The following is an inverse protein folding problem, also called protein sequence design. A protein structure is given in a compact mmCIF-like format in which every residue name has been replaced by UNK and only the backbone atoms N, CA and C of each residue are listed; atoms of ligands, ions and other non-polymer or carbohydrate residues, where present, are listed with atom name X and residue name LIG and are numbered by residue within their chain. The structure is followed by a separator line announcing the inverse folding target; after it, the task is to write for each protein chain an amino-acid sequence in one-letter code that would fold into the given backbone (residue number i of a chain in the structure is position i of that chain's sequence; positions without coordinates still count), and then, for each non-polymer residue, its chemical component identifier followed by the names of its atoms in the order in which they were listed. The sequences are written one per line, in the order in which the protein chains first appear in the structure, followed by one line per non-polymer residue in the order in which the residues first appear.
data_IF_788332955588
#
_entry.id   IF_788332955588
#
_cell.length_a   1.000
_cell.length_b   1.000
_cell.length_c   1.000
_cell.angle_alpha   90.00
_cell.angle_beta   90.00
_cell.angle_gamma   90.00
#
_symmetry.space_group_name_H-M   'P 1'
#
loop_
_entity.id
_entity.type
_entity.pdbx_description
1 polymer ?
#
# COMPACT_ATOMS: atom_id res chain seq x y z
N UNK A 1 -23.01 24.40 -0.57
CA UNK A 1 -21.98 24.75 -1.56
C UNK A 1 -21.34 25.85 -1.50
N UNK A 2 -20.82 27.00 -1.05
CA UNK A 2 -20.09 27.81 -0.33
C UNK A 2 -18.87 27.59 -0.24
N UNK A 3 -18.56 27.11 0.69
CA UNK A 3 -17.26 25.86 0.97
C UNK A 3 -16.34 25.55 -0.41
N UNK A 4 -17.52 24.62 -1.09
CA UNK A 4 -16.45 24.49 -1.93
C UNK A 4 -16.25 25.76 -3.34
N UNK A 5 -16.75 26.53 -3.50
CA UNK A 5 -16.71 27.72 -4.61
C UNK A 5 -15.82 28.50 -3.74
N UNK A 6 -15.34 28.55 -2.50
CA UNK A 6 -14.58 29.66 -1.64
C UNK A 6 -12.85 28.76 -1.70
N UNK A 7 -13.13 27.08 -2.07
CA UNK A 7 -12.04 26.30 -2.52
C UNK A 7 -11.38 27.05 -3.79
N UNK A 8 -12.73 26.81 -4.69
CA UNK A 8 -12.48 27.18 -6.36
C UNK A 8 -11.74 28.56 -6.50
N UNK A 9 -11.88 29.44 -5.73
CA UNK A 9 -11.38 30.88 -6.00
C UNK A 9 -10.01 30.81 -5.00
N UNK A 10 -9.99 30.59 -3.80
CA UNK A 10 -8.60 30.08 -3.13
C UNK A 10 -7.64 29.22 -4.30
N UNK A 11 -8.31 28.12 -5.09
CA UNK A 11 -6.91 27.53 -6.44
C UNK A 11 -6.61 28.64 -7.16
N UNK A 12 -7.43 29.51 -7.54
CA UNK A 12 -6.99 30.43 -8.38
C UNK A 12 -5.85 31.27 -8.15
N UNK A 13 -5.79 31.67 -6.78
CA UNK A 13 -4.73 32.36 -6.24
C UNK A 13 -3.71 31.48 -6.08
N UNK A 14 -3.94 30.43 -5.22
CA UNK A 14 -2.42 29.60 -5.12
C UNK A 14 -2.70 28.89 -6.09
N UNK A 15 -1.26 28.52 -7.21
CA UNK A 15 -1.51 27.14 -7.93
C UNK A 15 -1.07 26.35 -7.53
N UNK A 16 -0.85 26.17 -6.64
CA UNK A 16 0.11 24.83 -5.43
C UNK A 16 -1.37 24.45 -4.99
N UNK A 17 -2.71 24.69 -4.80
CA UNK A 17 -3.81 23.95 -4.86
C UNK A 17 -4.78 23.88 -6.08
N UNK A 18 -4.43 22.62 -6.05
CA UNK A 18 -4.97 21.54 -7.68
C UNK A 18 -5.97 20.89 -7.05
N UNK A 19 -6.09 20.31 -6.10
CA UNK A 19 -7.18 19.01 -5.37
C UNK A 19 -7.67 19.76 -4.32
N UNK A 20 -8.79 18.75 -3.36
CA UNK A 20 -9.27 18.82 -2.27
C UNK A 20 -9.88 17.54 -2.40
N UNK A 21 -9.80 17.05 -1.08
CA UNK A 21 -10.53 16.07 -0.40
C UNK A 21 -11.30 16.17 0.95
N UNK A 22 -12.64 15.23 1.25
CA UNK A 22 -13.04 14.71 2.18
C UNK A 22 -12.49 13.64 2.84
N UNK A 23 -12.14 13.76 3.92
CA UNK A 23 -11.78 12.63 4.61
C UNK A 23 -12.63 11.37 5.49
N UNK A 24 -12.38 10.74 5.48
CA UNK A 24 -13.68 9.43 5.46
C UNK A 24 -15.06 9.36 4.89
N UNK A 25 -14.97 9.92 3.78
CA UNK A 25 -16.17 10.01 2.16
C UNK A 25 -17.29 8.78 2.72
N UNK A 26 -16.67 7.51 2.52
CA UNK A 26 -17.59 6.44 2.99
C UNK A 26 -18.08 6.16 4.04
N UNK A 27 -17.82 7.14 5.15
CA UNK A 27 -18.67 6.96 6.58
C UNK A 27 -19.60 8.02 6.75
N UNK A 28 -19.80 9.11 5.85
CA UNK A 28 -20.74 9.83 5.00
C UNK A 28 -21.61 9.93 3.90
N UNK A 29 -21.63 9.19 3.85
CA UNK A 29 -22.83 9.00 2.45
C UNK A 29 -23.95 9.44 2.58
N UNK A 30 -24.75 9.81 4.12
CA UNK A 30 -26.50 10.06 4.52
C UNK A 30 -25.99 11.48 4.06
N UNK A 31 -24.98 11.85 3.90
CA UNK A 31 -24.97 13.64 3.86
C UNK A 31 -24.01 14.49 2.57
N UNK A 32 -22.92 13.47 1.85
CA UNK A 32 -22.21 13.84 0.93
C UNK A 32 -23.24 12.46 -0.27
N UNK A 33 -24.29 12.91 -0.52
CA UNK A 33 -25.46 11.82 -1.82
C UNK A 33 -24.73 12.06 -3.09
N UNK A 34 -24.87 11.02 -3.90
CA UNK A 34 -24.62 11.32 -5.36
C UNK A 34 -25.21 12.93 -5.92
N UNK A 35 -26.42 12.89 -5.39
CA UNK A 35 -27.23 14.64 -6.07
C UNK A 35 -26.52 15.52 -5.32
N UNK A 36 -26.02 15.56 -3.97
CA UNK A 36 -24.97 16.81 -3.38
C UNK A 36 -23.71 16.81 -3.73
N UNK A 37 -22.60 15.76 -3.88
CA UNK A 37 -21.71 15.61 -4.60
C UNK A 37 -21.58 16.69 -6.39
N UNK A 38 -22.96 15.80 -6.86
CA UNK A 38 -23.03 16.74 -8.14
C UNK A 38 -23.28 18.15 -8.22
N UNK A 39 -24.25 18.80 -7.47
CA UNK A 39 -24.03 19.90 -7.14
C UNK A 39 -22.62 20.69 -6.75
N UNK A 40 -22.18 20.06 -5.74
CA UNK A 40 -21.18 20.66 -4.99
C UNK A 40 -19.70 20.92 -6.46
N UNK A 41 -19.50 19.70 -7.15
CA UNK A 41 -18.48 19.56 -8.00
C UNK A 41 -19.12 20.83 -9.35
N UNK A 42 -20.12 20.66 -9.46
CA UNK A 42 -21.14 21.49 -10.85
C UNK A 42 -20.77 23.13 -10.15
N UNK A 43 -20.49 23.57 -9.10
CA UNK A 43 -20.71 25.02 -8.35
C UNK A 43 -19.19 24.76 -8.23
N UNK A 44 -18.20 24.36 -7.96
CA UNK A 44 -16.92 24.43 -8.24
C UNK A 44 -16.03 24.71 -9.39
N UNK A 45 -16.73 23.96 -10.23
CA UNK A 45 -15.92 23.68 -11.79
C UNK A 45 -16.51 24.83 -12.35
N UNK A 46 -17.59 25.48 -11.73
CA UNK A 46 -17.87 26.79 -12.78
C UNK A 46 -16.74 27.98 -12.63
N UNK A 47 -16.46 27.95 -11.33
CA UNK A 47 -15.23 28.87 -10.84
C UNK A 47 -14.01 28.66 -11.46
N UNK A 48 -13.32 27.57 -11.16
CA UNK A 48 -12.38 26.34 -11.97
C UNK A 48 -12.40 25.14 -12.34
N UNK A 49 -12.30 25.00 -13.76
CA UNK A 49 -12.64 23.83 -13.91
C UNK A 49 -11.21 22.76 -13.76
N UNK A 50 -10.76 23.39 -13.17
CA UNK A 50 -9.21 22.48 -13.42
C UNK A 50 -8.73 22.22 -11.84
N UNK A 51 -9.92 22.35 -10.65
CA UNK A 51 -9.09 21.88 -9.38
C UNK A 51 -9.98 20.54 -9.34
N UNK A 52 -9.59 19.88 -8.85
CA UNK A 52 -10.01 18.20 -8.17
C UNK A 52 -10.53 17.87 -7.52
N UNK A 53 -11.56 17.55 -7.74
CA UNK A 53 -12.09 16.14 -6.27
C UNK A 53 -11.70 14.84 -6.06
N UNK A 54 -10.82 14.88 -4.88
CA UNK A 54 -10.35 13.47 -5.03
C UNK A 54 -10.62 12.87 -3.24
N UNK A 55 -11.63 12.67 -3.01
CA UNK A 55 -12.39 12.25 -1.87
C UNK A 55 -11.72 10.85 -1.26
N UNK A 56 -11.34 10.56 0.11
CA UNK A 56 -10.72 9.33 0.84
C UNK A 56 -12.00 8.32 0.92
N UNK A 57 -11.20 7.10 0.22
CA UNK A 57 -12.44 6.29 -0.32
C UNK A 57 -11.44 4.80 0.30
N UNK A 58 -11.98 4.09 1.55
CA UNK A 58 -10.99 3.03 2.08
C UNK A 58 -11.21 1.78 0.95
N UNK A 59 -12.71 1.60 0.73
CA UNK A 59 -13.20 0.96 -0.32
C UNK A 59 -13.86 -0.59 0.77
N UNK A 60 -14.66 -1.06 0.35
CA UNK A 60 -15.33 -2.78 1.19
C UNK A 60 -14.34 -3.95 0.68
N UNK A 61 -13.58 -3.53 0.06
CA UNK A 61 -12.45 -4.61 0.14
C UNK A 61 -11.36 -4.24 1.23
N UNK A 62 -10.96 -3.10 1.88
CA UNK A 62 -10.78 -3.04 3.39
C UNK A 62 -11.31 -2.86 4.84
N UNK A 63 -12.56 -2.31 3.98
CA UNK A 63 -13.72 -2.33 5.10
C UNK A 63 -14.98 -2.60 4.64
N UNK A 64 -15.57 -4.12 4.95
CA UNK A 64 -16.82 -4.83 4.14
C UNK A 64 -18.18 -3.78 4.98
N UNK A 65 -18.36 -2.73 6.00
CA UNK A 65 -19.27 -2.01 6.05
C UNK A 65 -19.63 -0.79 5.01
N UNK A 66 -18.36 -0.69 4.05
CA UNK A 66 -18.36 0.14 2.99
C UNK A 66 -18.70 -0.58 1.73
N UNK A 67 -18.96 0.43 0.54
CA UNK A 67 -19.14 -0.05 -0.59
C UNK A 67 -17.69 -0.18 -1.37
N UNK A 68 -18.04 -1.35 -2.09
CA UNK A 68 -16.85 -1.90 -3.07
C UNK A 68 -16.30 -0.46 -3.79
N UNK A 69 -15.22 -0.46 -4.29
CA UNK A 69 -14.82 0.44 -5.20
C UNK A 69 -15.32 0.34 -6.26
N UNK A 70 -15.65 -0.81 -7.20
CA UNK A 70 -16.75 -0.69 -7.81
C UNK A 70 -18.07 -0.09 -7.64
N UNK A 71 -18.87 -0.42 -6.50
CA UNK A 71 -20.10 -0.01 -6.43
C UNK A 71 -20.24 1.72 -5.95
N UNK A 72 -19.12 2.19 -5.34
CA UNK A 72 -18.43 3.67 -5.07
C UNK A 72 -18.32 4.08 -6.62
N UNK A 73 -17.50 3.56 -7.49
CA UNK A 73 -17.27 4.07 -8.52
C UNK A 73 -18.63 4.43 -9.79
N UNK A 74 -19.30 3.32 -9.56
CA UNK A 74 -20.78 3.13 -10.36
C UNK A 74 -22.02 4.20 -9.87
N UNK A 75 -21.42 4.79 -8.43
CA UNK A 75 -22.51 6.29 -7.85
C UNK A 75 -21.87 7.23 -7.93
N UNK A 76 -20.88 7.54 -7.79
CA UNK A 76 -19.58 8.59 -7.67
C UNK A 76 -18.86 8.81 -8.47
N UNK A 77 -18.78 7.92 -10.02
CA UNK A 77 -16.97 8.03 -10.49
C UNK A 77 -17.35 9.18 -11.46
N UNK A 78 -18.60 9.66 -12.07
CA UNK A 78 -18.93 11.27 -12.82
C UNK A 78 -18.49 12.07 -11.89
N UNK A 79 -18.55 12.48 -10.62
CA UNK A 79 -18.81 13.16 -10.15
C UNK A 79 -17.04 13.73 -9.24
N UNK A 80 -16.57 12.81 -9.42
CA UNK A 80 -14.78 12.48 -8.95
C UNK A 80 -14.12 13.11 -9.66
N UNK A 81 -12.64 13.13 -9.53
CA UNK A 81 -11.42 13.37 -10.46
C UNK A 81 -10.71 12.12 -9.88
N UNK A 82 -11.07 10.93 -9.03
CA UNK A 82 -10.53 9.93 -8.73
C UNK A 82 -10.34 9.85 -6.99
N UNK A 83 -9.12 9.42 -6.16
CA UNK A 83 -9.79 8.73 -4.85
C UNK A 83 -8.36 8.81 -4.23
N UNK A 84 -8.64 9.64 -3.09
CA UNK A 84 -7.11 9.02 -2.08
C UNK A 84 -7.58 7.60 -1.40
N UNK A 85 -6.55 7.07 -1.54
CA UNK A 85 -7.17 5.44 -0.97
C UNK A 85 -5.85 5.27 0.61
N UNK A 86 -6.78 5.47 1.53
CA UNK A 86 -6.03 4.95 3.11
C UNK A 86 -5.81 3.38 2.92
N UNK A 87 -4.52 2.38 2.84
CA UNK A 87 -4.17 1.71 3.35
C UNK A 87 -4.31 1.44 4.77
N UNK A 88 -4.94 0.59 5.21
CA UNK A 88 -5.34 -0.08 6.54
C UNK A 88 -4.41 -0.89 7.70
N UNK A 89 -4.01 -1.96 6.40
CA UNK A 89 -3.19 -2.60 7.21
C UNK A 89 -1.63 -1.99 7.73
N UNK A 90 -0.95 -2.06 8.16
CA UNK A 90 0.15 -1.45 8.73
C UNK A 90 0.77 -2.82 9.37
N UNK A 91 0.45 -3.80 9.41
CA UNK A 91 1.30 -5.21 10.07
C UNK A 91 2.20 -5.83 9.07
N UNK A 92 0.89 -5.77 7.42
CA UNK A 92 1.63 -6.44 6.40
C UNK A 92 1.23 -5.54 5.33
N UNK A 93 1.93 -6.21 4.30
CA UNK A 93 2.07 -4.85 2.32
C UNK A 93 1.37 -6.14 1.55
N UNK A 94 1.06 -7.21 2.27
CA UNK A 94 0.43 -8.54 1.57
C UNK A 94 -0.39 -7.98 0.41
N UNK A 95 -1.82 -7.47 1.12
CA UNK A 95 -2.83 -7.28 0.24
C UNK A 95 -3.02 -6.06 -0.42
N UNK A 96 -1.71 -5.40 -0.06
CA UNK A 96 -1.55 -3.83 -0.85
C UNK A 96 -1.68 -3.56 -2.52
N UNK A 97 -1.21 -4.28 -2.68
CA UNK A 97 -0.96 -4.57 -4.10
C UNK A 97 -2.57 -4.71 -4.57
N UNK A 98 -3.43 -6.06 -4.56
CA UNK A 98 -4.18 -6.26 -4.95
C UNK A 98 -5.51 -5.43 -4.89
N UNK A 99 -5.13 -4.34 -3.33
CA UNK A 99 -6.66 -3.58 -2.82
C UNK A 99 -6.29 -2.28 -3.96
N UNK A 100 -5.12 -1.79 -4.59
CA UNK A 100 -4.63 -0.62 -5.55
C UNK A 100 -5.25 -1.25 -7.05
N UNK A 101 -5.18 -2.78 -6.98
CA UNK A 101 -5.18 -3.04 -8.68
C UNK A 101 -7.11 -3.24 -8.85
N UNK A 102 -7.73 -3.48 -7.55
CA UNK A 102 -8.78 -3.20 -7.64
C UNK A 102 -9.55 -2.17 -7.78
N UNK A 103 -9.09 -0.78 -6.99
CA UNK A 103 -9.99 0.41 -7.09
C UNK A 103 -9.16 0.92 -8.38
N UNK A 104 -8.04 0.54 -9.06
CA UNK A 104 -7.29 0.98 -10.62
C UNK A 104 -8.50 0.50 -11.49
N UNK A 105 -8.51 -1.38 -11.09
CA UNK A 105 -10.04 -1.59 -12.55
C UNK A 105 -11.05 -0.87 -12.29
N UNK A 106 -11.71 -0.61 -11.20
CA UNK A 106 -13.21 0.40 -11.00
C UNK A 106 -12.99 1.78 -11.26
N UNK A 107 -11.78 2.03 -10.78
CA UNK A 107 -11.99 3.90 -11.21
C UNK A 107 -11.51 4.11 -13.25
N UNK A 108 -10.69 3.16 -13.55
CA UNK A 108 -10.05 3.45 -14.65
C UNK A 108 -8.71 3.80 -15.19
N UNK A 109 -8.41 4.12 -16.23
CA UNK A 109 -6.96 5.13 -16.73
C UNK A 109 -7.66 6.55 -16.61
N UNK A 110 -8.39 6.94 -16.67
CA UNK A 110 -8.58 8.07 -16.44
C UNK A 110 -8.75 9.16 -15.33
N UNK A 111 -9.11 8.18 -14.21
CA UNK A 111 -9.07 9.16 -13.02
C UNK A 111 -7.84 8.99 -12.29
N UNK A 112 -7.92 10.13 -10.61
CA UNK A 112 -6.55 9.90 -10.23
C UNK A 112 -6.61 8.98 -8.91
N UNK A 113 -5.50 7.73 -9.06
CA UNK A 113 -5.72 6.85 -7.69
C UNK A 113 -4.26 7.38 -7.17
N UNK A 114 -4.37 8.18 -5.73
CA UNK A 114 -3.60 8.37 -4.59
C UNK A 114 -3.47 7.20 -3.33
N UNK A 115 -2.53 6.11 -3.35
CA UNK A 115 -2.05 5.64 -2.23
C UNK A 115 -1.59 6.80 -1.40
N UNK A 116 -2.19 6.04 -0.30
CA UNK A 116 -2.26 7.21 1.13
C UNK A 116 -1.69 5.70 2.19
N UNK A 117 -0.26 6.06 2.62
CA UNK A 117 0.06 5.31 3.38
C UNK A 117 0.23 5.92 4.98
N UNK A 118 0.15 5.06 5.80
CA UNK A 118 0.29 5.68 7.61
C UNK A 118 1.44 5.37 7.71
N UNK A 119 1.83 6.44 8.21
CA UNK A 119 3.34 6.81 8.87
C UNK A 119 3.64 6.87 10.70
N UNK A 120 2.01 6.46 10.90
CA UNK A 120 2.45 7.02 12.67
C UNK A 120 1.21 6.15 12.66
N UNK A 121 0.84 6.11 14.11
CA UNK A 121 -0.07 5.27 14.71
C UNK A 121 -1.50 5.91 14.47
N UNK A 122 -2.33 4.95 14.04
CA UNK A 122 -3.88 5.53 14.45
C UNK A 122 -4.78 5.40 15.85
N UNK A 123 -6.42 5.73 15.27
CA UNK A 123 -7.32 5.53 16.47
C UNK A 123 -7.15 3.90 16.64
N UNK A 124 -6.97 3.11 15.46
CA UNK A 124 -7.24 1.62 15.82
C UNK A 124 -5.94 0.87 15.81
N UNK A 125 -4.88 0.87 15.65
CA UNK A 125 -3.63 0.84 15.21
C UNK A 125 -2.34 1.20 16.10
N UNK A 126 -2.20 0.84 17.28
CA UNK A 126 -0.94 1.43 18.26
C UNK A 126 0.89 2.26 17.86
N UNK A 127 0.95 0.89 16.97
CA UNK A 127 2.40 0.38 16.57
C UNK A 127 2.84 1.27 15.33
N UNK A 128 3.28 2.30 15.53
CA UNK A 128 4.18 2.44 14.29
C UNK A 128 4.35 1.70 13.44
N UNK A 129 4.35 2.17 11.76
CA UNK A 129 5.25 0.50 10.80
C UNK A 129 6.47 1.01 11.06
N UNK A 130 7.05 0.14 10.78
CA UNK A 130 8.30 -0.26 10.89
C UNK A 130 8.59 0.76 9.23
N UNK A 131 10.68 1.28 9.30
CA UNK A 131 11.16 1.90 8.09
C UNK A 131 10.88 1.25 7.01
N UNK A 132 11.24 0.10 6.77
CA UNK A 132 11.63 -1.10 6.16
C UNK A 132 9.59 -1.49 5.62
N UNK A 133 8.57 -1.09 6.69
CA UNK A 133 7.42 -1.15 6.08
C UNK A 133 7.31 -0.21 4.93
N UNK A 134 7.61 1.14 5.82
CA UNK A 134 7.31 2.63 5.23
C UNK A 134 7.87 2.44 3.56
N UNK A 135 9.50 2.15 3.46
CA UNK A 135 9.92 2.18 2.51
C UNK A 135 9.23 0.55 1.15
N UNK A 136 9.03 -0.28 1.37
CA UNK A 136 8.35 -1.12 0.68
C UNK A 136 6.78 -0.61 0.20
N UNK A 137 5.90 0.03 1.14
CA UNK A 137 4.81 0.65 0.71
C UNK A 137 4.87 1.60 -0.19
N UNK A 138 5.89 2.49 -0.10
CA UNK A 138 5.84 3.75 -0.37
C UNK A 138 6.31 3.19 -2.54
N UNK A 139 7.09 2.39 -2.84
CA UNK A 139 7.53 1.74 -3.65
C UNK A 139 6.20 0.41 -4.22
N UNK A 140 5.76 -0.04 -3.41
CA UNK A 140 4.37 -0.55 -4.28
C UNK A 140 3.29 0.02 -4.40
N UNK A 141 3.11 1.13 -3.64
CA UNK A 141 2.27 2.23 -4.13
C UNK A 141 2.79 3.00 -5.24
N UNK A 142 3.62 3.27 -5.64
CA UNK A 142 4.33 4.01 -6.82
C UNK A 142 4.07 3.03 -8.01
N UNK A 143 4.12 2.18 -8.04
CA UNK A 143 4.10 1.30 -8.83
C UNK A 143 2.68 0.76 -9.70
N UNK A 144 1.86 0.80 -8.54
CA UNK A 144 0.27 0.58 -9.06
C UNK A 144 -0.56 1.50 -8.61
N UNK A 145 -0.25 2.78 -8.04
CA UNK A 145 -1.17 4.20 -8.28
C UNK A 145 -0.26 5.40 -8.80
N UNK A 146 -0.73 6.19 -9.06
CA UNK A 146 -0.36 7.75 -9.86
C UNK A 146 0.40 8.34 -9.11
N UNK A 147 -0.23 8.51 -7.56
CA UNK A 147 0.68 9.08 -6.62
C UNK A 147 0.68 8.49 -5.22
N UNK A 148 1.46 8.72 -4.36
CA UNK A 148 1.95 7.96 -2.93
C UNK A 148 1.74 9.93 -2.33
N UNK A 149 1.09 9.36 -0.94
CA UNK A 149 0.71 10.19 0.10
C UNK A 149 1.36 9.52 1.45
N UNK A 150 2.00 10.03 2.64
CA UNK A 150 2.38 9.47 3.47
C UNK A 150 1.95 10.20 5.00
N UNK A 151 1.53 9.61 5.99
CA UNK A 151 0.17 10.72 7.16
C UNK A 151 0.91 9.28 8.31
N UNK A 152 1.10 10.08 9.48
CA UNK A 152 2.06 11.37 9.53
C UNK A 152 3.36 11.11 9.68
N UNK A 153 3.86 12.02 8.96
CA UNK A 153 5.27 12.40 8.83
C UNK A 153 5.60 13.55 9.94
N UNK A 154 6.82 13.31 10.66
CA UNK A 154 6.92 14.77 11.51
C UNK A 154 7.21 15.37 10.57
N UNK A 155 6.88 17.46 11.26
CA UNK A 155 7.15 18.04 11.13
C UNK A 155 8.71 19.01 11.55
N UNK A 156 9.23 18.24 12.37
CA UNK A 156 10.78 18.89 13.05
C UNK A 156 11.36 17.80 13.57
N UNK A 157 12.97 17.94 13.41
CA UNK A 157 14.08 16.89 13.63
C UNK A 157 13.77 16.48 14.95
N UNK A 158 13.16 17.53 16.02
CA UNK A 158 13.20 16.70 17.40
C UNK A 158 11.84 16.11 17.80
N UNK A 159 10.97 15.79 16.47
CA UNK A 159 9.74 14.81 16.79
C UNK A 159 10.38 13.31 16.41
N UNK A 160 10.09 12.58 17.85
CA UNK A 160 9.73 10.97 17.42
C UNK A 160 9.80 10.59 15.68
N UNK A 161 10.37 9.43 15.47
CA UNK A 161 10.12 8.86 14.00
C UNK A 161 10.79 10.06 12.81
N UNK A 162 11.83 10.89 12.91
CA UNK A 162 12.16 11.89 12.45
C UNK A 162 12.38 11.43 11.10
N UNK A 163 13.45 9.81 11.08
CA UNK A 163 13.69 8.91 10.27
C UNK A 163 13.11 8.25 9.14
N UNK A 164 11.39 8.48 9.41
CA UNK A 164 10.40 8.53 8.27
C UNK A 164 10.48 9.62 6.92
N UNK A 165 10.47 10.92 7.74
CA UNK A 165 10.65 11.99 7.10
C UNK A 165 12.37 11.87 6.17
N UNK A 166 13.07 11.63 7.30
CA UNK A 166 14.38 11.58 5.95
C UNK A 166 14.06 10.08 5.42
N UNK A 167 13.34 8.96 5.64
CA UNK A 167 13.42 8.29 4.07
C UNK A 167 12.67 8.48 2.92
N UNK A 168 11.48 9.59 3.21
CA UNK A 168 10.79 10.02 2.41
C UNK A 168 11.66 11.03 1.50
N UNK A 169 12.42 12.22 2.33
CA UNK A 169 13.19 12.99 1.69
C UNK A 169 14.29 12.45 0.62
N UNK A 170 14.81 11.28 0.91
CA UNK A 170 15.55 10.69 0.09
C UNK A 170 14.58 9.75 -1.62
N UNK A 171 13.64 8.92 -0.82
CA UNK A 171 13.04 8.47 -1.72
C UNK A 171 12.25 9.32 -3.40
N UNK A 172 11.11 10.05 -2.59
CA UNK A 172 10.18 11.02 -3.59
C UNK A 172 11.33 11.86 -5.01
N UNK A 173 12.33 12.07 -4.52
CA UNK A 173 13.27 12.92 -5.65
C UNK A 173 13.87 11.78 -6.83
N UNK A 174 14.01 10.36 -6.03
CA UNK A 174 14.63 9.71 -7.21
C UNK A 174 13.47 8.99 -7.87
N UNK A 175 12.01 9.16 -7.27
CA UNK A 175 10.85 8.57 -8.17
C UNK A 175 10.49 9.56 -8.46
N UNK A 176 10.38 10.39 -8.58
CA UNK A 176 10.15 11.91 -9.14
C UNK A 176 11.20 11.80 -10.73
N UNK A 177 12.14 11.29 -10.51
CA UNK A 177 13.13 11.08 -11.56
C UNK A 177 12.78 10.20 -12.18
N UNK A 178 12.42 9.23 -12.19
CA UNK A 178 11.91 8.05 -12.67
C UNK A 178 11.44 8.10 -13.78
N UNK A 179 11.34 7.68 -14.83
CA UNK A 179 10.59 7.69 -16.36
C UNK A 179 9.45 7.47 -16.27
N UNK A 180 8.82 8.37 -16.38
CA UNK A 180 7.50 7.62 -16.84
C UNK A 180 7.40 6.49 -17.82
N UNK A 181 8.09 5.48 -17.70
CA UNK A 181 8.16 4.09 -18.03
C UNK A 181 6.89 3.34 -18.00
N UNK A 182 6.68 2.32 -18.49
CA UNK A 182 4.93 1.63 -18.77
C UNK A 182 5.33 0.69 -17.12
N UNK A 183 4.76 1.77 -16.24
CA UNK A 183 4.80 0.57 -15.19
C UNK A 183 3.93 -0.68 -15.15
N UNK A 184 2.81 -1.42 -15.60
CA UNK A 184 2.49 -2.22 -16.13
C UNK A 184 3.32 -3.27 -16.11
N UNK A 185 4.21 -2.86 -17.08
CA UNK A 185 5.27 -3.65 -17.83
C UNK A 185 6.05 -4.34 -16.67
N UNK A 186 6.55 -3.51 -16.08
CA UNK A 186 8.04 -3.44 -15.16
C UNK A 186 7.01 -4.25 -13.50
N UNK A 187 5.86 -4.00 -13.38
CA UNK A 187 4.82 -4.54 -12.19
C UNK A 187 4.87 -6.32 -12.78
N UNK A 188 4.47 -6.57 -13.91
CA UNK A 188 4.15 -7.55 -14.61
C UNK A 188 5.78 -8.79 -14.74
N UNK A 189 6.83 -7.79 -14.95
CA UNK A 189 7.97 -8.30 -15.13
C UNK A 189 8.79 -9.03 -13.42
N UNK A 190 8.16 -7.91 -12.28
CA UNK A 190 8.81 -7.98 -11.33
C UNK A 190 7.89 -9.23 -10.76
N UNK A 191 6.94 -9.37 -10.63
CA UNK A 191 5.98 -10.81 -10.41
C UNK A 191 6.49 -11.80 -10.81
N UNK A 192 6.73 -12.14 -11.96
CA UNK A 192 7.15 -12.90 -12.92
C UNK A 192 8.44 -13.34 -12.61
N UNK A 193 9.63 -12.18 -12.27
CA UNK A 193 11.02 -12.36 -11.75
C UNK A 193 10.95 -13.20 -10.50
N UNK A 194 10.23 -12.61 -8.93
CA UNK A 194 9.91 -12.88 -8.00
C UNK A 194 9.26 -13.89 -7.94
N UNK A 195 8.13 -14.51 -9.08
CA UNK A 195 7.62 -15.86 -8.63
C UNK A 195 8.92 -17.05 -9.04
N UNK A 196 9.78 -16.87 -10.26
CA UNK A 196 10.45 -17.57 -10.20
C UNK A 196 11.40 -17.55 -9.21
N UNK A 197 11.65 -16.90 -8.61
CA UNK A 197 12.85 -16.64 -7.28
C UNK A 197 12.24 -17.25 -5.61
N UNK A 198 10.97 -16.61 -5.83
CA UNK A 198 10.03 -17.54 -4.53
C UNK A 198 10.01 -19.53 -4.67
N UNK A 199 9.80 -19.82 -5.53
CA UNK A 199 9.50 -20.98 -6.14
C UNK A 199 11.51 -21.67 -6.06
N UNK A 200 12.07 -20.32 -5.99
CA UNK A 200 13.72 -21.01 -6.19
C UNK A 200 13.72 -20.89 -4.28
N UNK A 201 13.44 -20.32 -3.91
CA UNK A 201 13.80 -20.15 -2.21
C UNK A 201 13.12 -21.36 -1.65
N UNK A 202 11.92 -21.77 -2.03
CA UNK A 202 11.38 -22.66 -1.64
C UNK A 202 11.77 -24.24 -2.31
N UNK A 203 12.26 -24.68 -3.14
CA UNK A 203 13.13 -25.52 -3.33
C UNK A 203 14.54 -25.95 -3.15
N UNK A 204 15.30 -24.38 -2.65
CA UNK A 204 16.84 -24.43 -1.83
C UNK A 204 16.14 -24.48 0.30
N UNK A 205 15.06 -24.49 0.35
CA UNK A 205 14.94 -24.91 2.15
C UNK A 205 14.38 -26.43 1.81
N UNK A 206 13.79 -26.82 0.75
CA UNK A 206 13.55 -28.22 1.03
C UNK A 206 14.71 -28.87 0.71
N UNK A 207 15.48 -28.26 0.02
CA UNK A 207 16.87 -28.94 -0.01
C UNK A 207 17.73 -29.22 0.88
N UNK A 208 17.99 -27.80 1.92
CA UNK A 208 18.17 -27.82 3.22
C UNK A 208 17.67 -28.94 3.97
N UNK A 209 16.00 -28.77 4.32
CA UNK A 209 15.94 -29.35 5.26
C UNK A 209 15.75 -30.91 4.92
N UNK A 210 16.11 -31.74 3.69
CA UNK A 210 16.63 -32.80 3.05
C UNK A 210 18.01 -33.25 3.94
N UNK A 211 19.00 -32.54 3.51
CA UNK A 211 20.25 -32.51 4.10
C UNK A 211 20.59 -32.62 5.61
N UNK A 212 19.83 -31.86 5.99
CA UNK A 212 19.66 -31.90 7.28
C UNK A 212 18.89 -33.31 8.20
N UNK A 213 17.76 -33.38 7.28
CA UNK A 213 17.73 -34.88 8.20
C UNK A 213 18.69 -35.86 7.77
N UNK A 214 19.50 -36.17 6.50
CA UNK A 214 20.43 -37.30 6.14
C UNK A 214 21.45 -36.98 7.20
N UNK A 215 21.40 -35.76 7.81
CA UNK A 215 22.86 -35.15 8.60
C UNK A 215 22.70 -36.03 10.16
N UNK A 216 20.74 -36.21 10.64
CA UNK A 216 20.46 -36.62 11.70
C UNK A 216 20.91 -38.16 11.71
N UNK A 217 20.09 -38.72 10.23
CA UNK A 217 20.32 -39.96 10.08
C UNK A 217 21.78 -40.86 10.91
N UNK A 218 22.48 -40.12 9.20
CA UNK A 218 23.97 -40.24 9.98
C UNK A 218 24.62 -40.53 11.27
N UNK A 219 23.99 -38.97 12.24
CA UNK A 219 24.55 -39.23 13.22
C UNK A 219 24.35 -40.35 14.22
N UNK A 220 22.76 -40.83 14.29
CA UNK A 220 21.88 -41.32 14.90
C UNK A 220 22.67 -43.08 14.20
N UNK A 221 23.27 -43.22 13.08
CA UNK A 221 23.33 -44.52 12.88
C UNK A 221 25.15 -44.66 13.24
N UNK A 222 25.85 -43.89 13.82
CA UNK A 222 27.18 -43.43 13.95
C UNK A 222 26.88 -44.08 15.08
N UNK A 223 26.29 -43.28 15.92
CA UNK A 223 26.06 -43.92 17.85
C UNK A 223 25.21 -45.12 18.11
N UNK A 224 24.68 -45.66 17.21
CA UNK A 224 24.22 -46.77 17.52
C UNK A 224 25.17 -47.77 17.33
N UNK A 225 25.81 -47.68 16.15
CA UNK A 225 27.19 -48.71 15.48
C UNK A 225 28.41 -48.40 16.45
N UNK A 226 28.53 -47.30 17.03
CA UNK A 226 29.52 -47.23 18.22
C UNK A 226 29.38 -47.86 19.62
N UNK A 227 27.72 -47.91 20.15
CA UNK A 227 27.10 -48.53 21.15
C UNK A 227 27.17 -50.09 20.86
N UNK A 228 26.96 -50.27 19.37
CA UNK A 228 26.87 -52.25 19.05
C UNK A 228 28.51 -52.33 19.46
N UNK A 229 28.97 -51.51 18.95
CA UNK A 229 30.50 -52.08 18.83
C UNK A 229 31.18 -52.35 20.52
N UNK A 230 31.12 -51.14 20.92
CA UNK A 230 31.20 -51.32 22.66
C UNK A 230 30.66 -52.13 23.54
N UNK A 231 29.25 -52.66 22.97
CA UNK A 231 28.19 -53.88 23.94
C UNK A 231 29.18 -55.23 23.12
N UNK A 232 29.74 -55.39 22.22
CA UNK A 232 29.79 -56.70 21.29
C UNK A 232 31.81 -56.51 22.40
N UNK A 233 32.51 -55.67 22.46
CA UNK A 233 34.07 -55.71 23.72
C UNK A 233 33.42 -55.66 24.69
N UNK A 234 32.31 -55.59 25.15
CA UNK A 234 31.89 -56.10 26.87
C UNK A 234 31.87 -57.47 26.90
N UNK A 235 31.09 -58.36 25.87
CA UNK A 235 30.80 -59.22 25.90
C UNK A 235 31.97 -60.58 25.54
N UNK A 236 32.95 -60.15 25.22
CA UNK A 236 33.81 -60.83 24.54
C UNK A 236 34.99 -60.60 26.13
N UNK A 237 34.84 -59.75 26.65
CA UNK A 237 35.78 -59.95 27.90
C UNK A 237 35.02 -60.36 29.26
#
# INVERSE_FOLDING_TARGET
MAWAVDFADLSLKYPNFVAFTIDDFEGNLDTFTPSYVKEMRDAYRAVNPNLAFIPTVYGGEQVPSFPSFREFVESYGEYIDGILLPYRDLDSLENLPTILEAAREALGEEKILISFIYAAPTSWHRNPPTLEYLQKAIWISYLYADGVMLYCLPLVPAQPNYEEYLLVKRVYPALSKWPQIDRRGLIETFNLLFEVYEDRITSLEAEKNRLRYGLYVAAAYGVLMTAAVVLERRRRR
#
